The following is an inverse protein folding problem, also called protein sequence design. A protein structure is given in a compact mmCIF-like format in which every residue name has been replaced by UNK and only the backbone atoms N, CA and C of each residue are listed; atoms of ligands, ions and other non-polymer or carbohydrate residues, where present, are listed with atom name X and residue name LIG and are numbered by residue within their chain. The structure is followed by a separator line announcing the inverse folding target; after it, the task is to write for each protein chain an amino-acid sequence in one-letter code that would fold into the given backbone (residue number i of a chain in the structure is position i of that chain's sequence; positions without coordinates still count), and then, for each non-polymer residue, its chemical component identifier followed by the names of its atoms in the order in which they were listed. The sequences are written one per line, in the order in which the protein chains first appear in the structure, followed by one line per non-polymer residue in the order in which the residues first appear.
data_IF_443222105910
#
_entry.id   IF_443222105910
#
_cell.length_a   1.000
_cell.length_b   1.000
_cell.length_c   1.000
_cell.angle_alpha   90.00
_cell.angle_beta   90.00
_cell.angle_gamma   90.00
#
_symmetry.space_group_name_H-M   'P 1'
#
loop_
_entity.id
_entity.type
_entity.pdbx_description
1 polymer ?
#
# COMPACT_ATOMS: atom_id res chain seq x y z
N UNK A 1 -2.53 17.55 -4.27
CA UNK A 1 -3.51 16.32 -3.66
C UNK A 1 -3.01 15.07 -3.61
N UNK A 2 -2.37 14.21 -3.45
CA UNK A 2 -1.81 13.12 -3.84
C UNK A 2 -3.22 11.98 -3.86
N UNK A 3 -4.19 12.12 -3.35
CA UNK A 3 -5.06 11.10 -3.51
C UNK A 3 -6.31 11.70 -3.71
N UNK A 4 -7.06 11.08 -4.94
CA UNK A 4 -8.45 11.21 -5.50
C UNK A 4 -9.25 10.06 -5.18
N UNK A 5 -10.51 10.52 -4.74
CA UNK A 5 -11.82 9.55 -4.55
C UNK A 5 -12.15 9.74 -5.93
N UNK A 6 -12.82 8.70 -6.27
CA UNK A 6 -13.67 8.27 -7.52
C UNK A 6 -14.44 7.03 -7.27
N UNK A 7 -16.20 7.04 -7.47
CA UNK A 7 -16.98 6.02 -7.54
C UNK A 7 -17.65 5.74 -9.08
N UNK A 8 -17.80 4.71 -8.93
CA UNK A 8 -18.36 4.03 -9.98
C UNK A 8 -18.68 2.69 -9.91
N UNK A 9 -20.21 2.31 -10.16
CA UNK A 9 -21.39 1.32 -9.87
C UNK A 9 -20.60 1.69 -7.83
N UNK A 10 -21.20 0.12 -7.79
CA UNK A 10 -20.50 -0.52 -6.43
C UNK A 10 -19.39 -0.16 -5.49
N UNK A 11 -18.41 0.33 -6.74
CA UNK A 11 -17.06 0.56 -6.35
C UNK A 11 -16.44 1.94 -5.56
N UNK A 12 -15.97 1.79 -4.74
CA UNK A 12 -14.88 3.52 -4.38
C UNK A 12 -13.74 3.02 -4.97
N UNK A 13 -13.11 3.90 -5.58
CA UNK A 13 -11.74 4.44 -5.99
C UNK A 13 -10.98 5.51 -5.35
N UNK A 14 -9.79 4.77 -4.32
CA UNK A 14 -8.66 5.66 -4.21
C UNK A 14 -7.57 5.55 -4.78
N UNK A 15 -7.40 6.67 -4.96
CA UNK A 15 -5.89 6.98 -6.51
C UNK A 15 -4.94 7.70 -5.86
N UNK A 16 -3.97 7.34 -5.79
CA UNK A 16 -2.58 8.00 -5.62
C UNK A 16 -2.09 8.67 -6.93
N UNK A 17 -2.50 10.39 -6.66
CA UNK A 17 -1.74 11.32 -7.95
C UNK A 17 -1.09 12.11 -7.98
N UNK A 18 0.35 11.61 -7.21
CA UNK A 18 1.64 12.84 -7.27
C UNK A 18 3.18 12.03 -8.02
N UNK A 19 3.19 12.67 -9.51
CA UNK A 19 4.14 11.83 -10.27
C UNK A 19 5.28 12.94 -9.51
N UNK A 20 5.41 13.57 -9.06
CA UNK A 20 6.56 14.76 -8.71
C UNK A 20 7.26 14.01 -7.57
N UNK A 21 6.25 13.17 -6.79
CA UNK A 21 6.97 12.43 -5.42
C UNK A 21 7.08 11.21 -5.41
N UNK A 22 6.86 10.37 -6.61
CA UNK A 22 6.22 8.87 -7.02
C UNK A 22 5.38 8.55 -5.98
N UNK A 23 4.09 9.39 -5.96
CA UNK A 23 3.23 9.18 -5.02
C UNK A 23 3.81 9.20 -3.19
N UNK A 24 4.75 9.47 -2.75
CA UNK A 24 4.63 10.04 -1.71
C UNK A 24 3.92 10.62 -0.39
N UNK A 25 3.20 9.85 0.32
CA UNK A 25 1.75 9.88 1.35
C UNK A 25 2.54 11.26 2.19
N UNK A 26 2.07 12.32 2.41
CA UNK A 26 2.07 13.09 3.07
C UNK A 26 1.44 13.04 4.75
N UNK A 27 1.48 13.35 6.15
CA UNK A 27 0.56 13.76 7.26
C UNK A 27 -0.41 13.82 6.50
N UNK A 28 -1.09 15.10 5.96
CA UNK A 28 -2.20 15.10 5.29
C UNK A 28 -2.85 14.40 4.67
N UNK A 29 -2.24 13.64 3.80
CA UNK A 29 -2.43 12.69 3.02
C UNK A 29 -2.76 11.11 3.37
N UNK A 30 -2.41 10.94 4.95
CA UNK A 30 -2.52 10.03 5.44
C UNK A 30 -3.97 10.15 6.15
N UNK A 31 -3.87 11.18 6.85
CA UNK A 31 -5.36 11.48 7.25
C UNK A 31 -6.27 11.58 6.51
N UNK A 32 -6.59 11.90 5.57
CA UNK A 32 -7.15 11.50 4.14
C UNK A 32 -7.48 10.18 3.55
N UNK A 33 -6.54 9.38 3.26
CA UNK A 33 -6.63 8.13 3.02
C UNK A 33 -7.62 7.59 4.01
N UNK A 34 -7.27 8.25 5.75
CA UNK A 34 -8.02 7.22 6.79
C UNK A 34 -9.75 7.34 7.04
N UNK A 35 -9.80 8.64 6.23
CA UNK A 35 -11.16 9.37 6.54
C UNK A 35 -11.84 8.43 5.34
N UNK A 36 -11.47 8.79 4.00
CA UNK A 36 -11.92 8.02 3.27
C UNK A 36 -12.21 6.55 2.85
N UNK A 37 -11.56 5.49 3.57
CA UNK A 37 -11.58 4.05 4.16
C UNK A 37 -13.03 4.16 5.27
N UNK A 38 -13.33 5.24 6.09
CA UNK A 38 -14.14 4.94 7.02
C UNK A 38 -15.67 5.55 6.13
N UNK A 39 -15.43 6.27 5.63
CA UNK A 39 -16.51 6.98 4.80
C UNK A 39 -17.14 5.61 4.08
N UNK A 40 -15.89 5.07 3.15
CA UNK A 40 -16.21 3.93 2.43
C UNK A 40 -17.14 3.25 3.11
N UNK A 41 -16.70 2.73 4.44
CA UNK A 41 -17.18 1.28 5.73
C UNK A 41 -18.51 1.59 5.80
N UNK A 42 -18.92 3.35 5.58
CA UNK A 42 -20.00 3.10 6.02
C UNK A 42 -21.26 3.54 4.78
N UNK A 43 -21.16 4.08 3.94
CA UNK A 43 -21.21 3.62 2.48
C UNK A 43 -22.21 2.49 2.11
N UNK A 44 -23.22 2.58 1.42
CA UNK A 44 -23.79 1.69 0.55
C UNK A 44 -22.90 0.91 -0.46
N UNK A 45 -21.37 1.15 -0.83
CA UNK A 45 -20.98 0.97 -1.54
C UNK A 45 -19.96 -0.35 -1.47
N UNK A 46 -19.91 -1.29 -2.58
CA UNK A 46 -19.10 -3.01 -1.80
C UNK A 46 -17.79 -3.45 -1.67
N UNK A 47 -16.90 -2.33 -2.68
CA UNK A 47 -15.70 -2.66 -2.92
C UNK A 47 -14.94 -1.29 -3.13
N UNK A 48 -13.74 -1.61 -2.12
CA UNK A 48 -12.43 -0.52 -2.38
C UNK A 48 -11.50 -0.86 -2.57
N UNK A 49 -11.02 0.12 -4.02
CA UNK A 49 -10.03 -0.29 -5.03
C UNK A 49 -9.27 0.98 -4.68
N UNK A 50 -7.66 0.34 -4.12
CA UNK A 50 -6.69 1.27 -4.12
C UNK A 50 -5.73 1.08 -5.00
N UNK A 51 -5.43 2.20 -5.85
CA UNK A 51 -4.93 2.20 -6.99
C UNK A 51 -3.96 3.53 -6.95
N UNK A 52 -2.70 3.49 -8.38
CA UNK A 52 -2.32 4.54 -9.01
C UNK A 52 -2.93 5.18 -10.10
N UNK A 53 -2.35 6.31 -10.54
CA UNK A 53 -2.66 7.17 -11.95
C UNK A 53 -1.60 7.13 -12.64
N UNK A 54 -0.23 7.34 -12.55
CA UNK A 54 0.81 7.29 -13.04
C UNK A 54 1.83 6.71 -13.29
N UNK A 55 1.62 5.86 -12.92
CA UNK A 55 2.27 4.14 -13.01
C UNK A 55 3.30 3.97 -11.91
N UNK A 56 2.94 4.28 -11.00
CA UNK A 56 3.70 4.14 -9.42
C UNK A 56 2.72 4.35 -8.16
N UNK A 57 2.53 2.55 -7.79
CA UNK A 57 1.70 2.44 -6.39
C UNK A 57 1.91 3.75 -5.83
N UNK A 58 3.11 3.61 -4.99
CA UNK A 58 3.44 4.74 -3.50
C UNK A 58 5.03 4.32 -3.71
N UNK A 59 6.05 5.45 -2.87
CA UNK A 59 7.07 5.11 -2.53
C UNK A 59 6.60 5.66 -0.82
N UNK A 60 5.79 5.56 -0.09
CA UNK A 60 5.82 5.36 0.91
C UNK A 60 5.24 7.03 1.76
N UNK A 61 5.66 6.55 2.84
CA UNK A 61 5.25 8.31 3.65
C UNK A 61 6.16 9.02 3.52
N UNK A 62 5.62 10.20 3.02
CA UNK A 62 6.91 11.77 3.07
C UNK A 62 7.55 12.07 4.46
N UNK A 63 8.57 11.21 4.44
CA UNK A 63 9.13 11.70 6.16
C UNK A 63 9.38 13.33 5.96
N UNK A 64 8.79 13.40 7.60
CA UNK A 64 8.71 14.99 8.09
C UNK A 64 9.69 15.63 9.42
N UNK A 65 9.91 16.20 9.62
CA UNK A 65 10.47 17.08 10.48
C UNK A 65 9.91 16.16 12.47
N UNK A 66 8.54 15.88 12.29
CA UNK A 66 7.92 15.39 13.53
C UNK A 66 7.53 14.06 13.11
N UNK A 67 8.52 12.98 13.17
CA UNK A 67 8.57 11.91 12.65
C UNK A 67 7.60 11.11 13.79
N UNK A 68 7.33 11.19 14.84
CA UNK A 68 6.25 10.77 15.72
C UNK A 68 4.58 11.46 15.61
N UNK A 69 4.76 12.30 15.38
CA UNK A 69 3.12 12.69 14.38
C UNK A 69 2.76 12.11 13.45
N UNK A 70 4.24 12.23 12.44
CA UNK A 70 4.06 11.56 10.56
C UNK A 70 3.57 9.84 11.29
N UNK A 71 4.00 9.14 12.45
CA UNK A 71 3.83 7.73 12.53
C UNK A 71 2.58 7.26 13.30
N UNK A 72 1.83 8.63 13.95
CA UNK A 72 0.73 8.14 14.23
C UNK A 72 -0.48 8.25 13.42
N UNK A 73 -0.44 9.21 12.50
CA UNK A 73 -1.09 9.41 11.35
C UNK A 73 -1.06 8.09 10.10
N UNK A 74 -0.53 7.62 10.01
CA UNK A 74 0.59 6.56 9.46
C UNK A 74 -0.02 4.99 9.94
N UNK A 75 -0.26 5.10 11.64
CA UNK A 75 -0.77 3.82 12.03
C UNK A 75 -2.69 4.12 12.25
N UNK A 76 -2.88 5.15 12.39
CA UNK A 76 -4.35 5.70 12.12
C UNK A 76 -4.84 5.04 10.60
N UNK A 77 -4.50 5.57 9.61
CA UNK A 77 -4.67 4.66 8.36
C UNK A 77 -4.55 3.61 8.44
N UNK A 78 -3.35 2.63 8.75
CA UNK A 78 -3.22 1.36 8.84
C UNK A 78 -4.27 0.62 9.45
N UNK A 79 -4.72 1.09 10.66
CA UNK A 79 -5.95 0.69 11.40
C UNK A 79 -6.87 0.74 11.01
N UNK A 80 -7.34 1.47 9.94
CA UNK A 80 -8.79 2.08 9.54
C UNK A 80 -8.47 0.97 8.64
N UNK A 81 -7.60 0.69 7.88
CA UNK A 81 -7.58 -0.45 6.43
C UNK A 81 -7.96 -1.95 6.94
N UNK A 82 -6.92 -2.13 8.31
CA UNK A 82 -7.55 -3.84 8.94
C UNK A 82 -8.61 -3.14 9.40
N UNK A 83 -9.62 -2.54 9.65
CA UNK A 83 -10.55 -2.83 10.78
C UNK A 83 -11.72 -2.90 9.79
N UNK A 84 -11.44 -2.31 8.44
CA UNK A 84 -12.62 -2.43 7.61
C UNK A 84 -13.34 -3.39 6.80
N UNK A 85 -14.61 -3.79 7.17
CA UNK A 85 -15.53 -4.82 6.67
C UNK A 85 -15.62 -5.59 5.69
N UNK A 86 -15.20 -4.76 4.69
CA UNK A 86 -15.44 -4.48 3.28
C UNK A 86 -14.43 -4.84 2.32
N UNK A 87 -14.74 -6.10 1.15
CA UNK A 87 -13.67 -6.00 0.13
C UNK A 87 -12.84 -4.92 -0.47
N UNK A 88 -11.13 -5.21 0.21
CA UNK A 88 -10.37 -4.13 -0.20
C UNK A 88 -9.42 -5.15 -1.30
N UNK A 89 -9.38 -3.85 -2.43
CA UNK A 89 -8.06 -4.81 -3.67
C UNK A 89 -7.39 -3.47 -3.65
N UNK A 90 -6.18 -4.47 -3.62
CA UNK A 90 -4.89 -3.22 -4.24
C UNK A 90 -4.95 -3.89 -5.52
N UNK A 91 -4.58 -2.78 -6.84
CA UNK A 91 -4.72 -2.56 -7.90
C UNK A 91 -3.20 -2.01 -8.06
N UNK A 92 -1.93 -2.45 -8.55
CA UNK A 92 -0.72 -2.36 -7.99
C UNK A 92 0.32 -2.09 -9.44
N UNK A 93 0.85 -0.93 -10.32
CA UNK A 93 1.73 -0.89 -11.12
C UNK A 93 2.70 0.42 -10.40
N UNK A 94 4.32 -0.08 -11.06
CA UNK A 94 5.43 0.27 -10.71
C UNK A 94 5.41 0.38 -9.22
N UNK A 95 6.37 1.09 -8.77
CA UNK A 95 6.69 1.87 -7.43
C UNK A 95 5.89 1.05 -6.25
N UNK A 96 5.79 0.74 -5.32
CA UNK A 96 5.30 -0.05 -4.33
C UNK A 96 6.29 -0.10 -2.90
N UNK A 97 6.76 0.95 -2.28
CA UNK A 97 7.72 0.82 -1.03
C UNK A 97 7.38 1.40 0.12
N UNK A 98 8.10 0.59 1.12
CA UNK A 98 7.94 1.60 2.14
C UNK A 98 6.27 1.47 3.13
N UNK A 99 5.71 2.25 3.52
CA UNK A 99 4.44 2.33 4.28
C UNK A 99 3.13 1.47 2.82
N UNK A 100 3.84 2.39 1.65
CA UNK A 100 2.94 1.96 0.39
C UNK A 100 3.34 0.46 0.22
N UNK A 101 4.00 -0.81 0.22
CA UNK A 101 4.49 -1.67 0.65
C UNK A 101 3.54 -2.34 1.66
N UNK A 102 3.54 -1.92 2.34
CA UNK A 102 2.62 -2.75 3.35
C UNK A 102 1.52 -2.13 3.07
N UNK A 103 1.04 -1.13 3.21
CA UNK A 103 -0.57 -0.69 2.48
C UNK A 103 -1.23 -2.38 1.52
N UNK A 104 -0.57 -1.94 0.76
CA UNK A 104 -0.60 -3.52 0.00
C UNK A 104 -1.23 -4.78 0.94
N UNK A 105 -0.55 -5.22 1.64
CA UNK A 105 -0.26 -6.38 2.52
C UNK A 105 -1.41 -6.31 3.67
N UNK A 106 -1.98 -5.47 3.35
CA UNK A 106 -3.23 -5.24 4.20
C UNK A 106 -4.76 -5.50 3.52
N UNK A 107 -4.65 -5.28 2.08
CA UNK A 107 -5.83 -5.64 1.22
C UNK A 107 -5.89 -7.12 1.42
N UNK A 108 -7.29 -7.48 0.94
CA UNK A 108 -8.08 -8.80 0.79
C UNK A 108 -7.29 -9.67 -0.28
N UNK A 109 -7.28 -8.34 -1.54
CA UNK A 109 -6.85 -8.63 -2.91
C UNK A 109 -5.81 -8.02 -3.36
N UNK A 110 -4.51 -8.36 -4.09
CA UNK A 110 -3.71 -7.67 -4.79
C UNK A 110 -3.44 -8.49 -5.88
N UNK A 111 -3.79 -7.39 -6.76
CA UNK A 111 -3.18 -7.54 -8.56
C UNK A 111 -2.11 -6.53 -8.88
N UNK A 112 -1.26 -7.18 -9.31
CA UNK A 112 0.43 -6.41 -9.77
C UNK A 112 0.40 -6.73 -10.75
N UNK A 113 1.55 -5.57 -11.29
CA UNK A 113 1.68 -6.01 -12.80
C UNK A 113 2.67 -6.74 -13.22
N UNK A 114 3.55 -7.26 -13.83
CA UNK A 114 5.20 -7.40 -14.23
C UNK A 114 6.03 -6.27 -13.76
N UNK A 115 5.77 -4.84 -14.02
CA UNK A 115 6.62 -3.96 -13.55
C UNK A 115 6.30 -3.60 -12.25
N UNK A 116 5.55 -4.16 -11.35
CA UNK A 116 5.53 -3.86 -10.07
C UNK A 116 6.98 -4.05 -9.22
N UNK A 117 7.32 -2.83 -8.08
CA UNK A 117 8.58 -2.93 -7.82
C UNK A 117 8.50 -2.92 -6.09
N UNK A 118 8.43 -4.45 -5.62
CA UNK A 118 7.93 -4.02 -4.14
C UNK A 118 9.05 -4.21 -3.23
N UNK A 119 9.42 -3.19 -2.31
CA UNK A 119 10.65 -2.79 -2.03
C UNK A 119 9.95 -2.09 -0.05
N UNK A 120 10.91 -3.28 0.85
CA UNK A 120 10.75 -2.96 2.11
C UNK A 120 11.90 -2.44 2.49
N UNK A 121 11.42 -0.83 2.35
CA UNK A 121 12.51 0.21 2.35
C UNK A 121 13.54 0.83 3.59
N UNK A 122 12.74 0.32 4.86
CA UNK A 122 12.81 0.91 6.24
C UNK A 122 14.21 0.88 6.58
N UNK A 123 14.87 -0.55 6.48
CA UNK A 123 16.66 -0.68 6.69
C UNK A 123 17.20 0.51 5.96
N UNK A 124 17.33 0.50 5.03
CA UNK A 124 18.05 1.83 4.35
C UNK A 124 17.43 3.12 4.70
N UNK A 125 16.94 3.16 5.66
CA UNK A 125 16.65 4.45 6.49
C UNK A 125 16.91 4.45 7.71
N UNK A 126 17.34 3.29 8.43
CA UNK A 126 17.23 3.16 9.75
C UNK A 126 15.72 3.10 10.67
N UNK A 127 14.73 2.70 9.95
CA UNK A 127 13.43 2.64 10.25
C UNK A 127 13.03 1.78 10.76
N UNK A 128 12.23 1.36 11.76
CA UNK A 128 11.54 -0.20 11.54
C UNK A 128 10.24 -0.11 10.55
N UNK A 129 9.92 -1.40 10.35
CA UNK A 129 8.52 -1.62 9.60
C UNK A 129 7.15 -1.52 10.15
N UNK A 130 6.85 -0.55 9.77
CA UNK A 130 5.45 0.40 10.17
C UNK A 130 4.26 -0.28 9.12
N UNK A 131 3.49 0.06 9.43
CA UNK A 131 1.68 -0.49 8.31
C UNK A 131 1.75 -1.57 8.84
N UNK A 132 1.95 -2.11 9.74
CA UNK A 132 1.63 -3.53 9.83
C UNK A 132 2.33 -4.87 9.31
N UNK A 133 3.26 -4.34 8.81
CA UNK A 133 4.45 -5.41 7.34
C UNK A 133 4.99 -6.32 8.09
N UNK A 134 5.54 -5.95 9.76
CA UNK A 134 6.37 -6.94 10.29
C UNK A 134 4.95 -8.08 10.88
N UNK A 135 3.89 -7.83 10.63
CA UNK A 135 3.27 -8.80 11.11
C UNK A 135 2.45 -9.81 9.67
N UNK A 136 2.06 -8.65 8.70
CA UNK A 136 1.24 -9.17 7.46
C UNK A 136 2.11 -10.21 6.91
N UNK A 137 3.70 -9.79 6.58
CA UNK A 137 4.49 -10.15 5.36
C UNK A 137 5.22 -11.59 5.78
N UNK A 138 5.11 -11.46 7.50
CA UNK A 138 5.92 -13.51 7.60
C UNK A 138 4.94 -14.29 7.56
N UNK A 139 3.55 -13.79 7.49
CA UNK A 139 2.03 -14.55 7.35
C UNK A 139 2.16 -14.59 6.22
N UNK A 140 1.97 -14.06 5.35
CA UNK A 140 1.85 -14.12 3.93
C UNK A 140 3.11 -15.01 2.87
N UNK A 141 4.26 -14.80 3.27
CA UNK A 141 5.41 -15.40 2.47
C UNK A 141 6.78 -16.40 3.25
N UNK A 142 6.07 -16.57 4.97
CA UNK A 142 6.94 -17.06 5.78
C UNK A 142 8.35 -16.26 6.70
N UNK A 143 8.90 -17.08 7.61
CA UNK A 143 9.72 -15.90 8.81
C UNK A 143 10.83 -15.11 7.72
N UNK A 144 11.81 -16.51 7.33
CA UNK A 144 12.73 -16.55 7.28
C UNK A 144 12.65 -15.33 4.91
N UNK A 145 12.02 -15.43 4.16
CA UNK A 145 11.73 -14.79 3.14
C UNK A 145 11.44 -13.20 3.52
N UNK A 146 10.34 -12.64 4.53
CA UNK A 146 10.05 -11.63 5.19
C UNK A 146 11.03 -11.20 5.59
N UNK A 147 12.11 -11.73 6.33
CA UNK A 147 13.74 -11.18 6.88
C UNK A 147 14.34 -10.93 5.77
N UNK A 148 14.71 -11.98 5.03
CA UNK A 148 15.25 -11.73 3.80
C UNK A 148 14.73 -10.01 3.23
N UNK A 149 13.09 -9.97 2.87
CA UNK A 149 13.12 -9.02 2.66
C UNK A 149 12.91 -7.37 2.82
N UNK A 150 13.01 -7.30 4.53
CA UNK A 150 12.94 -6.81 5.38
C UNK A 150 14.26 -6.19 5.78
N UNK A 151 15.33 -6.56 6.12
CA UNK A 151 16.26 -6.74 6.34
C UNK A 151 17.74 -5.95 5.02
N UNK A 152 17.36 -6.32 4.48
CA UNK A 152 18.40 -6.38 2.99
C UNK A 152 17.64 -5.59 1.99
N UNK A 153 16.57 -5.42 2.20
CA UNK A 153 15.79 -4.24 1.39
C UNK A 153 16.06 -5.03 0.12
N UNK A 154 15.97 -5.98 -0.52
CA UNK A 154 16.07 -6.26 -1.87
C UNK A 154 14.91 -5.80 -2.06
N UNK A 155 14.83 -5.44 -3.70
CA UNK A 155 13.74 -5.19 -4.22
C UNK A 155 13.17 -6.65 -5.00
N UNK A 156 11.89 -6.90 -5.47
CA UNK A 156 11.20 -8.03 -5.96
C UNK A 156 10.40 -7.63 -6.95
N UNK A 157 10.12 -8.03 -8.31
CA UNK A 157 9.07 -7.75 -9.39
C UNK A 157 7.68 -8.25 -9.23
N UNK A 158 6.14 -7.94 -9.91
CA UNK A 158 5.47 -9.08 -9.74
C UNK A 158 5.44 -10.43 -9.90
N UNK A 159 6.20 -11.03 -10.47
CA UNK A 159 7.19 -12.20 -10.66
C UNK A 159 7.17 -13.06 -9.59
N UNK A 160 8.09 -12.48 -9.12
CA UNK A 160 8.31 -12.61 -7.91
C UNK A 160 7.47 -12.57 -6.59
N UNK A 161 6.87 -11.73 -6.56
CA UNK A 161 5.28 -11.84 -5.57
C UNK A 161 4.57 -12.65 -5.98
N UNK A 162 4.52 -12.98 -7.17
CA UNK A 162 3.98 -14.14 -7.56
C UNK A 162 3.97 -15.57 -6.97
N UNK A 163 5.19 -15.72 -7.39
CA UNK A 163 6.14 -16.66 -7.17
C UNK A 163 6.47 -16.87 -5.51
N UNK A 164 6.22 -15.94 -4.56
CA UNK A 164 5.70 -15.84 -3.43
C UNK A 164 4.51 -16.21 -2.72
N UNK A 165 3.35 -16.00 -3.52
CA UNK A 165 1.83 -16.28 -3.10
C UNK A 165 1.64 -15.10 -2.69
N UNK A 166 2.07 -13.83 -2.86
CA UNK A 166 1.88 -12.67 -2.51
C UNK A 166 0.31 -12.12 -3.60
N UNK A 167 0.34 -12.46 -4.72
CA UNK A 167 -0.28 -12.42 -5.57
C UNK A 167 -1.69 -12.78 -5.41
N UNK A 168 -3.13 -12.40 -5.70
CA UNK A 168 -4.47 -12.78 -6.31
C UNK A 168 -4.10 -13.33 -7.87
N UNK A 169 -3.73 -11.90 -8.38
CA UNK A 169 -3.31 -12.49 -9.83
C UNK A 169 -1.99 -11.59 -10.63
N UNK A 170 -1.12 -12.04 -11.01
CA UNK A 170 -0.70 -11.06 -12.10
C UNK A 170 -1.52 -10.36 -13.50
N UNK A 171 -0.95 -9.43 -13.62
CA UNK A 171 -2.13 -8.75 -14.80
C UNK A 171 -0.74 -8.84 -15.69
N UNK A 172 -1.21 -8.80 -17.06
CA UNK A 172 -0.20 -8.51 -18.22
C UNK A 172 -0.18 -7.12 -18.60
N UNK A 173 -1.09 -6.18 -18.24
CA UNK A 173 -1.79 -5.12 -18.84
C UNK A 173 -1.89 -4.20 -17.32
N UNK A 174 -1.69 -2.70 -17.48
CA UNK A 174 -1.65 -2.01 -16.72
C UNK A 174 -3.21 -2.12 -16.51
N UNK A 175 -3.16 -1.71 -15.22
CA UNK A 175 -4.53 -1.86 -14.36
C UNK A 175 -4.93 -0.58 -14.08
#
# INVERSE_FOLDING_TARGET
MAIETNIKNDTVFISFNDEKTTNSISAKDWKELKTQIEKFEKSEHKYLVLKEINGNFSSGAQLAENINALMEDVNLAAKALWNCKKPVIAAVDGVCAGAGANMILLSDFIIATSTTRFIEVFARRGLVVDFGGSWNLPRMIGLQKAKELMMTTKEIDGESMKNLGMLYKLSLIHI
#
